data_IF_401987091708
#
_entry.id   IF_401987091708
#
_cell.length_a   1.000
_cell.length_b   1.000
_cell.length_c   1.000
_cell.angle_alpha   90.00
_cell.angle_beta   90.00
_cell.angle_gamma   90.00
#
_symmetry.space_group_name_H-M   'P 1'
#
loop_
_entity.id
_entity.type
_entity.pdbx_description
1 polymer ?
#
# COMPACT_ATOMS: atom_id res chain seq x y z
N UNK A 1 18.35 -14.54 -6.79
CA UNK A 1 17.32 -14.04 -5.75
C UNK A 1 16.16 -13.57 -5.87
N UNK A 2 15.00 -13.65 -5.13
CA UNK A 2 13.96 -13.17 -5.84
C UNK A 2 13.94 -11.56 -5.32
N UNK A 3 12.97 -11.01 -6.31
CA UNK A 3 12.85 -9.59 -5.48
C UNK A 3 12.40 -9.35 -3.93
N UNK A 4 12.88 -8.56 -3.08
CA UNK A 4 12.04 -8.47 -1.86
C UNK A 4 11.30 -7.56 -1.74
N UNK A 5 9.92 -7.30 -1.31
CA UNK A 5 8.89 -6.24 -0.68
C UNK A 5 8.41 -5.99 0.98
N UNK A 6 7.91 -5.20 1.00
CA UNK A 6 7.45 -4.59 2.63
C UNK A 6 5.88 -4.57 2.26
N UNK A 7 4.73 -4.80 3.37
CA UNK A 7 3.66 -4.77 3.18
C UNK A 7 3.09 -3.80 4.05
N UNK A 8 2.55 -2.29 3.94
CA UNK A 8 2.58 -1.72 5.27
C UNK A 8 0.83 -1.65 5.05
N UNK A 9 0.16 -1.62 5.99
CA UNK A 9 -1.45 -1.87 6.48
C UNK A 9 -1.35 -2.49 5.33
N UNK A 10 -1.49 -3.73 5.24
CA UNK A 10 -1.24 -5.04 4.24
C UNK A 10 -3.17 -5.39 4.06
N UNK A 11 -3.96 -5.08 5.43
CA UNK A 11 -5.24 -5.61 5.55
C UNK A 11 -5.23 -7.08 5.30
N UNK A 12 -5.75 -7.73 4.48
CA UNK A 12 -5.78 -8.80 3.77
C UNK A 12 -4.95 -9.65 3.03
N UNK A 13 -4.01 -8.67 2.46
CA UNK A 13 -2.75 -8.93 1.70
C UNK A 13 -3.49 -8.20 0.13
N UNK A 14 -4.47 -7.30 -0.49
CA UNK A 14 -4.78 -7.07 -2.11
C UNK A 14 -3.38 -6.93 -2.62
N UNK A 15 -2.53 -5.92 -2.30
CA UNK A 15 -1.54 -5.45 -2.73
C UNK A 15 -0.53 -6.49 -2.97
N UNK A 16 0.05 -7.04 -1.86
CA UNK A 16 0.87 -8.29 -1.94
C UNK A 16 0.38 -9.47 -3.14
N UNK A 17 -0.76 -9.70 -2.85
CA UNK A 17 -0.91 -10.42 -4.17
C UNK A 17 -0.61 -10.10 -5.47
N UNK A 18 -0.54 -9.78 -5.99
CA UNK A 18 0.04 -8.71 -7.31
C UNK A 18 2.02 -9.04 -7.72
N UNK A 19 2.47 -8.77 -6.26
CA UNK A 19 3.98 -8.59 -6.03
C UNK A 19 4.14 -10.29 -6.01
N UNK A 20 3.63 -10.95 -5.19
CA UNK A 20 4.21 -12.44 -5.29
C UNK A 20 3.52 -13.31 -6.75
N UNK A 21 2.48 -13.00 -7.54
CA UNK A 21 2.67 -13.44 -8.72
C UNK A 21 3.49 -13.21 -9.63
N UNK A 22 4.36 -12.22 -9.00
CA UNK A 22 6.02 -11.96 -10.04
C UNK A 22 6.70 -12.15 -9.30
N UNK A 23 6.86 -13.31 -8.23
CA UNK A 23 7.87 -13.60 -8.18
C UNK A 23 8.54 -13.49 -7.22
N UNK A 24 7.54 -12.07 -5.86
CA UNK A 24 8.18 -11.08 -5.21
C UNK A 24 8.04 -11.91 -4.28
N UNK A 25 9.30 -11.60 -3.12
CA UNK A 25 9.11 -11.93 -1.65
C UNK A 25 8.88 -11.41 -0.23
N UNK A 26 7.59 -11.36 -0.04
CA UNK A 26 7.53 -10.73 1.17
C UNK A 26 8.28 -10.65 2.48
N UNK A 27 9.00 -9.61 3.10
CA UNK A 27 9.43 -9.91 4.29
C UNK A 27 9.13 -9.37 5.00
N UNK A 28 8.62 -8.67 5.49
CA UNK A 28 7.71 -7.66 6.20
C UNK A 28 6.33 -7.35 6.09
N UNK A 29 5.47 -7.60 7.27
CA UNK A 29 4.29 -7.11 6.97
C UNK A 29 3.38 -6.25 8.31
N UNK A 30 3.08 -5.29 8.39
CA UNK A 30 2.74 -4.01 9.23
C UNK A 30 0.69 -4.12 9.08
N UNK A 31 0.45 -4.58 10.06
CA UNK A 31 -1.47 -4.39 10.23
C UNK A 31 -1.39 -4.64 11.48
N UNK A 32 -2.63 -3.28 11.98
CA UNK A 32 -2.94 -2.98 12.93
C UNK A 32 -4.15 -4.27 13.49
N UNK A 33 -5.15 -4.62 12.58
CA UNK A 33 -5.97 -5.18 12.68
C UNK A 33 -5.71 -6.87 12.66
N UNK A 34 -6.03 -7.49 14.10
CA UNK A 34 -6.20 -8.93 14.79
C UNK A 34 -7.08 -9.41 13.67
N UNK A 35 -7.75 -9.40 13.15
CA UNK A 35 -9.11 -9.89 12.38
C UNK A 35 -8.53 -9.76 10.90
N UNK A 36 -8.20 -8.68 10.21
CA UNK A 36 -7.57 -8.64 9.32
C UNK A 36 -5.75 -10.01 8.80
N UNK A 37 -5.33 -9.84 10.32
CA UNK A 37 -4.23 -10.26 10.30
C UNK A 37 -4.56 -11.82 10.13
N UNK A 38 -5.59 -12.50 11.22
CA UNK A 38 -5.77 -13.63 11.23
C UNK A 38 -5.95 -14.01 9.64
N UNK A 39 -6.75 -13.34 8.81
CA UNK A 39 -7.37 -13.74 7.62
C UNK A 39 -5.87 -13.63 6.75
N UNK A 40 -4.98 -12.75 6.30
CA UNK A 40 -4.13 -12.58 6.09
C UNK A 40 -2.93 -13.81 6.27
N UNK A 41 -2.81 -14.93 7.32
CA UNK A 41 -2.12 -15.39 7.68
C UNK A 41 -2.65 -17.08 7.13
N UNK A 42 -3.64 -16.63 7.11
CA UNK A 42 -4.41 -18.13 6.43
C UNK A 42 -4.71 -18.34 4.82
N UNK A 43 -3.92 -17.10 4.33
CA UNK A 43 -3.84 -16.94 2.67
C UNK A 43 -2.43 -17.09 1.99
N UNK A 44 -1.52 -16.12 3.07
CA UNK A 44 -0.55 -15.97 2.31
C UNK A 44 0.71 -16.59 3.54
N UNK A 45 1.70 -17.44 2.59
CA UNK A 45 2.55 -18.15 3.51
C UNK A 45 3.42 -17.57 4.06
N UNK A 46 3.90 -17.45 5.51
CA UNK A 46 4.68 -16.44 5.94
C UNK A 46 5.86 -17.28 7.04
N UNK A 47 6.91 -17.18 6.28
CA UNK A 47 8.24 -17.99 7.07
C UNK A 47 8.88 -17.21 8.12
N UNK A 48 8.42 -18.33 9.26
CA UNK A 48 8.83 -16.38 10.46
C UNK A 48 10.34 -17.00 10.85
N UNK A 49 11.33 -17.11 9.37
CA UNK A 49 12.97 -17.17 9.66
C UNK A 49 13.11 -15.84 8.24
N UNK A 50 12.33 -15.66 7.89
CA UNK A 50 12.47 -14.56 6.43
C UNK A 50 11.06 -13.99 6.40
N UNK A 51 10.67 -13.60 7.54
CA UNK A 51 9.09 -12.78 6.95
C UNK A 51 9.20 -12.30 8.81
N UNK A 52 8.40 -11.14 9.24
CA UNK A 52 8.18 -10.81 10.26
C UNK A 52 6.58 -9.93 10.21
N UNK A 53 6.04 -9.99 10.78
CA UNK A 53 4.83 -9.23 11.33
C UNK A 53 5.61 -7.61 12.35
N UNK A 54 4.87 -6.89 12.10
CA UNK A 54 4.17 -5.91 12.96
C UNK A 54 2.70 -5.42 13.03
N UNK A 55 2.44 -5.08 14.18
CA UNK A 55 1.22 -4.39 14.59
C UNK A 55 0.50 -3.08 14.12
N UNK A 56 1.39 -2.22 15.31
CA UNK A 56 1.29 -0.59 15.44
C UNK A 56 2.83 -0.14 14.57
N UNK A 57 2.96 0.75 13.26
CA UNK A 57 3.93 0.59 13.02
C UNK A 57 4.31 1.87 13.58
N UNK A 58 3.80 2.24 14.50
CA UNK A 58 4.59 3.64 15.28
C UNK A 58 6.06 3.30 16.36
N UNK A 59 5.67 1.43 16.54
CA UNK A 59 5.93 1.00 17.27
C UNK A 59 8.21 0.77 16.48
N UNK A 60 7.70 0.94 15.12
CA UNK A 60 9.08 0.60 14.85
C UNK A 60 9.58 2.10 14.33
N UNK A 61 8.79 3.07 13.92
CA UNK A 61 9.20 4.41 13.32
C UNK A 61 9.72 5.20 14.63
N UNK A 62 8.65 4.80 15.79
CA UNK A 62 9.01 5.73 17.06
C UNK A 62 8.26 7.09 16.81
N UNK A 63 7.55 6.96 16.13
CA UNK A 63 7.26 8.39 16.06
C UNK A 63 6.14 8.68 16.80
N UNK A 64 5.71 8.35 17.99
CA UNK A 64 4.93 8.54 19.07
C UNK A 64 5.86 9.40 20.39
N UNK A 65 7.25 8.83 19.89
CA UNK A 65 8.00 9.01 20.93
C UNK A 65 8.79 10.66 20.69
N UNK A 66 8.65 11.09 21.75
CA UNK A 66 9.37 12.89 22.07
C UNK A 66 10.73 12.65 22.03
N UNK A 67 12.00 13.33 21.71
CA UNK A 67 13.46 13.33 22.07
C UNK A 67 13.70 11.99 21.33
N UNK A 68 13.36 11.35 19.86
CA UNK A 68 13.86 10.31 19.89
C UNK A 68 13.92 10.97 17.99
N UNK A 69 15.77 11.26 17.77
CA UNK A 69 16.38 12.19 16.74
C UNK A 69 16.07 11.05 15.73
N UNK A 70 16.20 11.73 14.33
CA UNK A 70 15.86 10.99 12.67
C UNK A 70 16.58 10.23 12.99
N UNK A 71 18.06 10.15 13.03
CA UNK A 71 18.88 8.71 13.13
C UNK A 71 18.92 7.75 13.74
N UNK A 72 18.13 8.13 14.71
CA UNK A 72 18.05 7.00 15.91
C UNK A 72 17.01 5.94 15.32
N UNK A 73 15.71 6.77 15.29
CA UNK A 73 14.63 6.03 14.48
C UNK A 73 15.06 5.36 13.14
N UNK A 74 15.53 5.92 12.47
CA UNK A 74 16.06 5.51 11.01
C UNK A 74 16.79 4.62 11.49
N UNK A 75 17.65 3.86 12.97
CA UNK A 75 18.34 3.13 13.04
C UNK A 75 16.98 1.92 13.20
N UNK A 76 16.27 2.15 14.05
CA UNK A 76 15.36 1.85 14.63
C UNK A 76 14.88 0.73 13.67
N UNK A 77 14.12 1.72 12.88
CA UNK A 77 13.32 1.05 11.16
C UNK A 77 14.28 0.53 10.58
N UNK A 78 16.05 -0.04 10.36
CA UNK A 78 16.80 -0.67 10.06
C UNK A 78 16.94 -1.42 10.92
N UNK A 79 16.51 -1.60 12.02
CA UNK A 79 16.98 -3.09 13.14
C UNK A 79 15.74 -3.98 12.74
N UNK A 80 14.39 -3.50 12.49
CA UNK A 80 13.12 -4.39 12.57
C UNK A 80 12.65 -4.32 11.14
N UNK A 81 12.64 -3.91 10.23
CA UNK A 81 11.82 -3.80 8.73
C UNK A 81 13.36 -4.15 8.09
N UNK A 82 13.31 -5.48 7.29
CA UNK A 82 14.65 -5.77 6.52
C UNK A 82 14.92 -5.21 4.97
N UNK A 83 15.76 -4.96 4.33
CA UNK A 83 16.06 -4.60 3.13
C UNK A 83 15.52 -5.03 2.03
N UNK A 84 14.75 -4.57 1.18
CA UNK A 84 14.13 -4.79 0.09
C UNK A 84 14.04 -3.29 -0.64
N UNK A 85 13.47 -4.44 -2.03
CA UNK A 85 13.87 -3.11 -3.29
C UNK A 85 12.04 -2.66 -3.59
N UNK A 86 11.21 -3.32 -3.19
CA UNK A 86 9.69 -2.63 -3.22
C UNK A 86 9.01 -2.38 -1.81
N UNK A 87 8.54 -1.14 -1.78
CA UNK A 87 7.52 -0.63 -0.70
C UNK A 87 6.45 -0.81 -0.99
N UNK A 88 5.61 -1.40 -0.20
CA UNK A 88 4.15 -1.36 -0.57
C UNK A 88 3.10 -0.77 0.88
N UNK A 89 2.25 0.05 0.54
CA UNK A 89 1.65 0.58 1.35
C UNK A 89 0.23 1.33 1.18
N UNK A 90 -0.80 0.58 1.53
CA UNK A 90 -2.38 1.37 1.79
C UNK A 90 -2.94 1.86 3.21
N UNK A 91 -2.38 3.31 3.16
CA UNK A 91 -2.05 4.07 4.17
C UNK A 91 -3.63 5.07 4.42
N UNK A 92 -3.99 4.94 5.21
CA UNK A 92 -5.73 5.88 5.52
C UNK A 92 -5.12 7.36 4.83
N UNK A 93 -6.50 8.13 4.54
CA UNK A 93 -6.47 9.35 4.20
C UNK A 93 -6.64 10.21 5.61
N UNK A 94 -5.92 10.87 5.89
CA UNK A 94 -5.92 11.56 7.31
C UNK A 94 -5.60 13.43 6.59
N UNK A 95 -6.11 13.78 7.64
CA UNK A 95 -6.12 15.76 6.81
C UNK A 95 -4.04 16.01 7.73
N UNK A 96 -3.20 17.09 7.06
CA UNK A 96 -1.98 17.62 7.51
C UNK A 96 -2.51 18.51 8.26
N UNK A 97 -2.20 18.63 10.11
CA UNK A 97 -2.37 19.93 10.52
C UNK A 97 -1.09 21.23 10.26
N UNK A 98 -1.65 22.55 10.24
CA UNK A 98 -0.57 22.99 9.83
C UNK A 98 0.42 23.62 10.66
N UNK A 99 0.64 22.99 11.42
CA UNK A 99 1.52 23.53 12.92
C UNK A 99 3.12 22.98 12.49
N UNK A 100 3.67 23.29 11.45
CA UNK A 100 5.02 22.69 11.07
C UNK A 100 5.70 22.51 8.98
N UNK A 101 4.38 22.72 8.02
CA UNK A 101 4.82 22.99 7.38
C UNK A 101 4.56 24.41 6.99
N UNK A 102 4.51 25.85 7.29
CA UNK A 102 3.86 26.68 6.67
C UNK A 102 5.29 27.17 7.55
N UNK A 103 6.58 27.18 7.84
CA UNK A 103 7.44 28.24 8.42
C UNK A 103 8.93 27.51 8.23
N UNK A 104 9.06 26.49 7.66
CA UNK A 104 10.12 25.91 7.17
C UNK A 104 11.08 26.08 5.64
N UNK A 105 10.26 26.51 4.64
CA UNK A 105 11.05 27.13 3.98
C UNK A 105 11.53 28.60 3.45
N UNK A 106 11.06 29.44 4.76
CA UNK A 106 11.76 31.15 5.25
C UNK A 106 13.26 31.15 5.52
N UNK A 107 13.76 29.44 6.19
CA UNK A 107 15.02 30.09 7.29
C UNK A 107 15.88 29.11 6.81
N UNK A 108 15.96 28.13 5.83
CA UNK A 108 16.85 27.46 5.24
C UNK A 108 17.58 26.40 6.18
N UNK A 109 16.84 25.80 7.15
CA UNK A 109 16.92 25.12 7.74
C UNK A 109 16.23 23.54 7.73
N UNK A 110 17.08 22.57 7.29
CA UNK A 110 16.44 21.29 7.03
C UNK A 110 16.36 20.65 8.27
N UNK A 111 15.68 20.28 9.04
CA UNK A 111 15.07 19.79 10.31
C UNK A 111 13.91 18.54 10.25
N UNK A 112 14.15 17.28 10.18
CA UNK A 112 13.38 16.22 9.28
C UNK A 112 12.30 15.65 10.23
N UNK A 113 12.31 14.51 10.02
CA UNK A 113 11.03 13.91 10.51
C UNK A 113 10.53 14.01 12.32
N UNK A 114 11.03 14.60 12.53
CA UNK A 114 11.17 15.17 14.21
C UNK A 114 10.14 16.72 14.00
N UNK A 115 8.92 17.16 14.11
CA UNK A 115 8.81 18.00 13.57
C UNK A 115 7.17 17.51 14.74
N UNK A 116 6.43 18.46 15.50
CA UNK A 116 5.31 17.64 15.95
C UNK A 116 4.08 17.68 14.56
N UNK A 117 4.12 18.31 13.79
CA UNK A 117 2.98 18.32 12.34
C UNK A 117 2.95 16.46 11.78
N UNK A 118 3.79 15.29 12.29
CA UNK A 118 4.14 14.19 11.36
C UNK A 118 2.58 13.11 12.60
N UNK A 119 2.03 13.80 13.23
CA UNK A 119 0.86 12.89 13.69
C UNK A 119 0.05 11.80 12.78
N UNK A 120 0.25 12.09 11.27
CA UNK A 120 -0.35 10.90 10.30
C UNK A 120 0.70 10.04 9.69
N UNK A 121 -0.07 9.13 9.61
CA UNK A 121 0.34 7.45 9.53
C UNK A 121 0.83 7.25 7.81
N UNK A 122 0.89 8.31 7.34
CA UNK A 122 2.07 8.84 5.75
C UNK A 122 2.82 9.32 6.38
N UNK A 123 3.68 10.04 7.64
CA UNK A 123 4.71 10.40 7.73
C UNK A 123 5.57 9.20 8.48
N UNK A 124 4.70 8.11 8.98
CA UNK A 124 5.63 6.71 9.04
C UNK A 124 5.96 6.10 7.89
N UNK A 125 5.29 6.07 7.23
CA UNK A 125 5.70 5.70 5.46
C UNK A 125 6.56 6.44 5.17
N UNK A 126 6.99 7.54 4.50
CA UNK A 126 7.63 8.28 4.69
C UNK A 126 9.01 8.40 5.36
N UNK A 127 9.19 8.11 6.86
CA UNK A 127 10.19 7.77 7.40
C UNK A 127 11.19 6.42 7.00
N UNK A 128 9.76 5.23 6.99
CA UNK A 128 10.22 4.50 6.32
C UNK A 128 11.33 4.29 4.98
N UNK A 129 10.43 4.69 4.29
CA UNK A 129 11.00 5.55 2.45
C UNK A 129 12.57 6.08 3.18
N UNK A 130 12.60 6.91 3.62
CA UNK A 130 13.55 7.36 3.93
C UNK A 130 15.21 6.36 5.05
N UNK A 131 14.63 6.15 5.63
CA UNK A 131 15.66 4.66 6.60
C UNK A 131 16.21 3.91 5.20
N UNK A 132 15.60 3.11 4.60
CA UNK A 132 15.37 1.88 3.62
C UNK A 132 15.60 2.40 1.90
N UNK A 133 15.35 3.35 1.86
CA UNK A 133 15.87 3.71 0.34
C UNK A 133 15.08 3.03 -0.86
N UNK A 134 13.74 2.17 -0.55
CA UNK A 134 13.43 1.09 -1.39
C UNK A 134 14.27 1.48 -3.15
N UNK A 135 14.39 0.46 -4.15
CA UNK A 135 14.52 1.08 -5.06
C UNK A 135 12.93 1.46 -5.86
N UNK A 136 11.32 1.05 -5.20
CA UNK A 136 10.14 1.39 -5.71
C UNK A 136 9.34 1.37 -4.71
N UNK A 137 8.30 2.35 -4.72
CA UNK A 137 7.05 2.32 -3.81
C UNK A 137 5.96 2.25 -4.91
N UNK A 138 4.94 1.28 -4.11
CA UNK A 138 3.90 1.37 -4.59
C UNK A 138 2.30 1.85 -3.21
N UNK A 139 2.75 3.27 -3.59
CA UNK A 139 0.73 3.72 -2.63
C UNK A 139 -0.03 3.42 -3.05
N UNK A 140 -1.25 3.24 -2.33
CA UNK A 140 -2.80 3.29 -2.75
C UNK A 140 -2.88 4.02 -1.97
N UNK A 141 -4.39 4.88 -2.15
CA UNK A 141 -5.59 5.70 -1.56
C UNK A 141 -6.69 6.03 -2.11
N UNK A 142 -7.34 6.74 -1.80
CA UNK A 142 -8.59 6.75 -1.89
C UNK A 142 -8.18 8.27 -3.25
N UNK A 143 -9.65 7.74 -4.13
CA UNK A 143 -9.73 8.34 -5.40
C UNK A 143 -9.32 9.95 -5.57
N UNK A 144 -10.63 10.54 -4.44
CA UNK A 144 -10.61 12.18 -4.09
C UNK A 144 -9.35 12.62 -2.86
N UNK A 145 -8.29 11.92 -3.42
CA UNK A 145 -6.65 12.36 -2.42
C UNK A 145 -6.49 13.90 -3.04
N UNK A 146 -6.75 13.89 -4.59
CA UNK A 146 -6.49 14.84 -5.05
C UNK A 146 -7.06 16.42 -4.48
N UNK A 147 -8.21 16.35 -4.24
CA UNK A 147 -9.55 17.65 -3.74
C UNK A 147 -9.35 17.24 -2.13
N UNK A 148 -8.96 16.67 -1.12
CA UNK A 148 -9.24 16.30 0.11
C UNK A 148 -8.25 17.92 0.50
N UNK A 149 -8.47 17.98 2.08
CA UNK A 149 -8.07 19.54 2.13
C UNK A 149 -8.03 20.71 1.65
N UNK A 150 -8.72 20.84 0.57
CA UNK A 150 -8.65 21.54 -0.60
C UNK A 150 -7.03 21.14 -1.42
N UNK A 151 -7.06 20.22 -1.91
CA UNK A 151 -5.88 20.00 -2.24
C UNK A 151 -4.46 20.05 -1.45
N UNK A 152 -4.79 20.01 -0.41
CA UNK A 152 -3.43 20.26 0.44
C UNK A 152 -2.71 19.18 0.81
N UNK A 153 -3.75 17.90 1.20
CA UNK A 153 -3.02 16.58 1.55
C UNK A 153 -2.01 16.27 0.45
N UNK A 154 -3.03 16.32 -1.02
CA UNK A 154 -2.23 15.78 -2.37
C UNK A 154 -0.66 16.62 -2.47
N UNK A 155 -0.86 17.64 -2.38
CA UNK A 155 -0.13 18.78 -2.53
C UNK A 155 1.64 18.35 -1.25
N UNK A 156 1.33 18.12 -0.06
CA UNK A 156 1.97 17.64 0.90
C UNK A 156 2.53 16.11 0.53
N UNK A 157 2.25 15.16 0.43
CA UNK A 157 2.32 13.80 -0.17
C UNK A 157 3.29 14.12 -1.06
N UNK A 158 3.30 14.81 -2.64
CA UNK A 158 4.02 14.43 -3.32
C UNK A 158 5.28 15.27 -3.16
N UNK A 159 5.11 16.30 -2.78
CA UNK A 159 6.32 17.49 -1.77
C UNK A 159 7.14 16.00 -1.06
N UNK A 160 6.92 16.16 0.01
CA UNK A 160 7.45 14.93 0.26
C UNK A 160 8.11 13.64 0.05
N UNK A 161 7.20 13.17 -1.21
CA UNK A 161 8.23 12.19 -2.24
C UNK A 161 9.29 12.54 -2.94
N UNK A 162 8.91 13.82 -3.68
CA UNK A 162 10.42 14.58 -4.29
C UNK A 162 11.41 15.00 -3.45
N UNK A 163 10.95 15.60 -2.57
CA UNK A 163 12.28 15.79 -1.21
C UNK A 163 13.14 14.67 -0.92
N UNK A 164 12.60 13.23 -0.92
CA UNK A 164 12.86 12.60 -0.29
C UNK A 164 13.94 11.81 -1.36
N UNK A 165 13.40 12.11 -2.66
CA UNK A 165 14.36 11.67 -4.03
C UNK A 165 13.83 10.60 -4.75
N UNK A 166 12.31 10.95 -4.93
CA UNK A 166 11.51 9.54 -5.58
C UNK A 166 10.68 10.27 -6.74
N UNK A 167 10.66 10.15 -8.32
CA UNK A 167 9.90 10.39 -9.57
C UNK A 167 8.66 9.45 -9.11
N UNK A 168 7.62 10.58 -9.04
CA UNK A 168 6.49 9.68 -8.88
C UNK A 168 6.14 9.58 -10.19
N UNK A 169 5.44 8.29 -10.77
CA UNK A 169 4.81 8.11 -12.16
C UNK A 169 3.67 9.05 -12.45
N UNK A 170 3.71 10.03 -13.75
CA UNK A 170 2.44 11.18 -14.20
C UNK A 170 2.70 11.75 -13.36
N UNK A 171 3.19 12.95 -12.44
CA UNK A 171 3.43 13.53 -11.45
C UNK A 171 2.54 14.52 -11.66
N UNK A 172 3.14 15.09 -13.09
CA UNK A 172 2.60 16.42 -13.81
C UNK A 172 0.98 16.31 -14.02
N UNK A 173 0.57 15.15 -14.29
CA UNK A 173 -0.94 15.23 -14.52
C UNK A 173 -2.17 14.76 -13.48
N UNK A 174 -2.69 15.68 -13.53
CA UNK A 174 -3.46 16.21 -12.41
C UNK A 174 -5.54 16.44 -13.23
N UNK A 175 -5.63 16.17 -14.18
CA UNK A 175 -6.83 16.25 -15.14
C UNK A 175 -7.57 14.79 -14.79
N UNK A 176 -8.97 15.52 -15.20
CA UNK A 176 -9.91 14.33 -15.36
C UNK A 176 -9.77 13.10 -15.45
N UNK A 177 -8.83 12.79 -16.60
CA UNK A 177 -7.80 11.58 -17.03
C UNK A 177 -6.79 11.32 -16.43
N UNK A 178 -6.53 11.82 -15.27
CA UNK A 178 -5.51 11.33 -14.65
C UNK A 178 -5.08 9.44 -14.62
N UNK A 179 -4.13 9.55 -14.81
CA UNK A 179 -3.88 7.82 -15.15
C UNK A 179 -3.08 7.21 -14.16
N UNK A 180 -3.00 8.10 -12.49
CA UNK A 180 -2.88 7.24 -11.51
C UNK A 180 -4.10 6.97 -10.62
N UNK A 181 -5.51 7.46 -11.32
CA UNK A 181 -6.61 6.97 -11.17
C UNK A 181 -6.72 5.51 -11.85
N UNK A 182 -7.15 4.37 -10.90
CA UNK A 182 -7.54 3.04 -11.64
C UNK A 182 -8.91 2.50 -11.35
N UNK A 183 -9.45 2.36 -11.99
CA UNK A 183 -11.62 1.29 -11.51
C UNK A 183 -10.84 -0.13 -11.71
N UNK A 184 -11.09 -0.91 -10.45
CA UNK A 184 -11.45 -1.79 -10.56
C UNK A 184 -12.34 -2.69 -11.57
N UNK A 185 -13.31 -1.86 -11.83
CA UNK A 185 -14.35 -2.32 -13.03
C UNK A 185 -13.57 -2.78 -14.25
N UNK A 186 -12.52 -2.35 -14.60
CA UNK A 186 -11.80 -3.15 -15.51
C UNK A 186 -11.06 -4.52 -15.36
N UNK A 187 -11.05 -4.97 -14.19
CA UNK A 187 -10.64 -6.09 -13.80
C UNK A 187 -11.31 -7.30 -13.34
N UNK A 188 -12.38 -6.81 -12.67
CA UNK A 188 -13.92 -6.98 -11.92
C UNK A 188 -14.84 -6.34 -12.38
N UNK A 189 -16.30 -7.01 -11.94
CA UNK A 189 -17.28 -5.97 -12.23
C UNK A 189 -18.06 -5.45 -10.98
N UNK A 190 -17.22 -4.82 -10.39
CA UNK A 190 -17.34 -3.48 -9.37
C UNK A 190 -16.73 -2.38 -9.68
N UNK A 191 -17.33 -1.45 -9.42
CA UNK A 191 -16.54 0.12 -9.65
C UNK A 191 -16.10 0.71 -8.51
N UNK A 192 -14.71 0.74 -8.44
CA UNK A 192 -13.62 0.66 -7.39
C UNK A 192 -12.53 1.61 -7.71
N UNK A 193 -12.96 3.50 -7.74
CA UNK A 193 -11.27 3.65 -8.06
C UNK A 193 -10.47 4.19 -6.87
N UNK A 194 -9.10 3.94 -7.13
CA UNK A 194 -8.36 4.33 -6.34
C UNK A 194 -7.16 5.10 -6.82
N UNK A 195 -6.45 6.15 -6.02
CA UNK A 195 -5.20 7.09 -6.77
C UNK A 195 -4.03 5.79 -6.03
N UNK A 196 -2.92 5.50 -7.07
CA UNK A 196 -1.84 4.57 -7.20
C UNK A 196 -0.71 5.90 -7.55
N UNK A 197 -0.07 5.64 -6.27
CA UNK A 197 1.56 6.48 -6.74
C UNK A 197 2.47 5.26 -6.57
N UNK A 198 3.02 5.49 -8.13
CA UNK A 198 4.40 4.34 -7.95
C UNK A 198 5.72 5.74 -8.35
N UNK A 199 6.20 5.40 -6.92
CA UNK A 199 7.51 6.20 -6.95
C UNK A 199 8.76 5.49 -7.36
N UNK A 200 10.10 6.09 -8.06
CA UNK A 200 10.94 5.36 -9.02
C UNK A 200 12.27 6.21 -8.14
N UNK A 201 13.05 5.25 -7.25
CA UNK A 201 14.52 5.92 -6.44
C UNK A 201 15.05 6.78 -7.87
N UNK A 202 15.49 8.33 -7.38
CA UNK A 202 16.32 8.95 -8.99
C UNK A 202 17.24 8.76 -9.12
N UNK A 203 17.89 8.49 -8.10
CA UNK A 203 19.63 8.13 -8.30
C UNK A 203 19.79 6.95 -8.74
N UNK A 204 18.70 5.84 -8.87
CA UNK A 204 19.11 4.39 -10.04
C UNK A 204 18.47 4.74 -11.39
N UNK A 205 17.75 6.00 -11.75
CA UNK A 205 17.24 6.09 -12.98
C UNK A 205 16.48 5.01 -13.61
N UNK A 206 15.50 4.48 -13.24
CA UNK A 206 14.36 3.30 -13.23
C UNK A 206 13.51 3.64 -13.74
N UNK A 207 12.63 4.50 -13.48
CA UNK A 207 11.52 5.64 -14.03
C UNK A 207 11.50 5.18 -15.21
N UNK A 208 12.52 5.93 -15.98
CA UNK A 208 12.54 5.32 -17.53
C UNK A 208 11.54 6.34 -18.75
N UNK A 209 10.48 5.25 -19.13
CA UNK A 209 9.23 5.97 -20.07
C UNK A 209 7.89 5.46 -19.04
N UNK A 210 7.96 5.15 -17.91
CA UNK A 210 6.67 4.07 -17.51
C UNK A 210 5.93 4.97 -16.54
N UNK A 211 4.50 4.88 -17.50
CA UNK A 211 3.66 5.46 -17.22
C UNK A 211 2.17 4.36 -16.69
N UNK A 212 1.30 5.20 -16.52
CA UNK A 212 0.00 4.14 -15.98
C UNK A 212 -0.86 4.46 -17.36
N UNK A 213 -1.06 5.52 -18.00
CA UNK A 213 -1.27 5.19 -18.95
C UNK A 213 -1.63 4.40 -19.87
N UNK A 214 -0.32 3.44 -19.89
CA UNK A 214 -0.19 2.28 -20.83
C UNK A 214 -0.85 0.97 -19.67
N UNK A 215 -1.69 1.41 -18.72
CA UNK A 215 -2.41 -0.03 -18.26
C UNK A 215 -3.91 -0.53 -19.09
N UNK A 216 -4.38 0.38 -19.70
CA UNK A 216 -5.74 -0.20 -21.18
C UNK A 216 -5.29 -1.11 -21.35
N UNK A 217 -3.86 -1.13 -22.18
CA UNK A 217 -3.50 -2.34 -23.33
C UNK A 217 -3.34 -3.48 -22.38
N UNK A 218 -3.09 -3.45 -20.79
CA UNK A 218 -3.15 -4.71 -19.83
C UNK A 218 -4.24 -5.47 -19.54
N UNK A 219 -5.61 -4.42 -19.63
CA UNK A 219 -6.86 -5.10 -19.55
C UNK A 219 -7.32 -6.32 -19.83
N UNK A 220 -7.87 -7.03 -18.81
CA UNK A 220 -8.20 -8.75 -19.30
C UNK A 220 -9.37 -8.38 -20.61
N UNK A 221 -9.39 -8.65 -21.71
CA UNK A 221 -10.21 -9.02 -22.80
C UNK A 221 -11.65 -9.30 -22.56
N UNK A 222 -12.04 -9.83 -21.36
CA UNK A 222 -13.03 -10.13 -20.44
C UNK A 222 -12.85 -10.02 -19.50
N UNK A 223 -13.44 -8.86 -18.34
CA UNK A 223 -13.96 -8.92 -17.33
C UNK A 223 -14.01 -9.81 -16.34
N UNK A 224 -13.09 -10.55 -15.29
CA UNK A 224 -13.17 -12.16 -14.65
C UNK A 224 -14.56 -11.67 -14.78
N UNK A 225 -15.53 -12.84 -15.25
CA UNK A 225 -17.28 -12.85 -14.86
C UNK A 225 -17.30 -14.32 -14.24
N UNK A 226 -17.83 -14.20 -13.20
CA UNK A 226 -18.59 -15.64 -12.33
C UNK A 226 -18.41 -16.84 -13.26
N UNK A 227 -18.08 -17.76 -12.53
CA UNK A 227 -18.39 -19.34 -13.24
C UNK A 227 -19.68 -19.64 -12.92
N UNK A 228 -20.57 -19.37 -13.84
CA UNK A 228 -21.79 -20.08 -13.56
C UNK A 228 -21.76 -21.67 -13.20
N UNK A 229 -21.62 -21.89 -11.84
CA UNK A 229 -22.01 -23.20 -11.77
C UNK A 229 -23.57 -23.45 -12.30
N UNK A 230 -23.62 -24.45 -13.55
CA UNK A 230 -24.72 -24.80 -13.59
C UNK A 230 -25.10 -26.19 -12.72
N UNK A 231 -26.36 -25.54 -12.07
CA UNK A 231 -27.09 -26.42 -11.82
C UNK A 231 -27.93 -26.25 -10.48
N UNK A 232 -29.17 -25.91 -10.35
CA UNK A 232 -30.48 -26.15 -9.62
C UNK A 232 -30.54 -25.19 -8.09
N UNK A 233 -31.16 -24.34 -8.31
CA UNK A 233 -31.98 -24.04 -7.04
C UNK A 233 -31.17 -22.72 -5.84
N UNK A 234 -31.70 -21.55 -5.79
CA UNK A 234 -31.19 -21.06 -4.78
C UNK A 234 -29.87 -19.93 -5.04
N UNK A 235 -30.35 -19.05 -5.95
CA UNK A 235 -29.04 -18.26 -6.45
C UNK A 235 -28.40 -17.17 -5.19
N UNK A 236 -26.78 -17.98 -4.94
CA UNK A 236 -26.35 -16.88 -4.76
C UNK A 236 -24.72 -16.80 -5.23
N UNK A 237 -24.29 -15.35 -5.79
CA UNK A 237 -23.79 -15.32 -6.51
C UNK A 237 -22.21 -15.71 -5.83
N UNK A 238 -21.22 -16.57 -6.21
CA UNK A 238 -19.91 -16.91 -5.81
C UNK A 238 -19.21 -16.72 -6.84
N UNK A 239 -18.44 -15.91 -6.34
CA UNK A 239 -16.78 -15.47 -7.26
C UNK A 239 -15.77 -16.88 -6.93
N UNK A 240 -15.91 -17.63 -7.81
CA UNK A 240 -14.83 -18.61 -7.97
C UNK A 240 -13.32 -17.86 -8.81
N UNK A 241 -12.10 -17.92 -7.91
CA UNK A 241 -10.79 -17.98 -8.70
C UNK A 241 -9.84 -19.41 -9.00
N UNK A 242 -9.36 -19.61 -9.64
CA UNK A 242 -8.39 -20.85 -9.49
C UNK A 242 -7.99 -21.41 -8.12
N UNK A 243 -8.12 -21.99 -7.27
CA UNK A 243 -7.73 -21.99 -6.19
C UNK A 243 -8.18 -21.72 -4.55
N UNK A 244 -9.17 -21.13 -4.83
CA UNK A 244 -10.27 -20.26 -3.63
C UNK A 244 -11.01 -21.78 -3.44
N UNK A 245 -10.98 -21.85 -1.30
CA UNK A 245 -12.02 -22.51 -0.69
C UNK A 245 -13.00 -21.50 -0.32
N UNK A 246 -14.27 -22.25 -0.39
CA UNK A 246 -15.40 -21.49 0.48
C UNK A 246 -15.44 -21.31 2.36
N UNK A 247 -15.75 -19.82 2.76
CA UNK A 247 -15.90 -20.21 3.93
C UNK A 247 -17.14 -19.54 4.45
N UNK A 248 -17.89 -20.07 5.55
CA UNK A 248 -18.90 -19.83 5.85
C UNK A 248 -19.23 -18.01 6.14
N UNK A 249 -20.37 -17.18 5.69
CA UNK A 249 -20.50 -15.97 5.65
C UNK A 249 -20.56 -15.22 7.40
N UNK A 250 -20.69 -16.37 8.54
CA UNK A 250 -20.42 -15.49 10.07
C UNK A 250 -19.15 -15.41 10.47
N UNK A 251 -18.16 -15.85 9.42
CA UNK A 251 -16.53 -14.73 9.69
C UNK A 251 -16.39 -13.74 9.35
N UNK A 252 -16.97 -13.86 7.77
CA UNK A 252 -16.74 -12.33 7.04
C UNK A 252 -17.02 -11.56 7.36
N UNK A 253 -18.73 -11.09 8.49
CA UNK A 253 -19.32 -10.50 8.60
C UNK A 253 -18.35 -9.55 9.90
N UNK A 254 -17.77 -10.03 10.55
CA UNK A 254 -16.43 -10.16 11.60
C UNK A 254 -15.41 -9.20 11.32
N UNK A 255 -15.27 -9.51 9.67
CA UNK A 255 -13.61 -9.19 9.79
C UNK A 255 -13.22 -7.80 8.65
N UNK A 256 -14.68 -7.45 8.35
CA UNK A 256 -14.36 -6.22 7.33
C UNK A 256 -15.93 -5.28 7.64
N UNK A 257 -15.63 -4.07 8.00
CA UNK A 257 -15.99 -3.31 7.73
C UNK A 257 -16.91 -3.47 6.42
N UNK A 258 -18.07 -3.26 6.66
CA UNK A 258 -19.13 -3.17 5.42
C UNK A 258 -18.84 -3.55 4.09
N UNK A 259 -19.15 -5.04 3.55
CA UNK A 259 -19.79 -5.06 2.38
C UNK A 259 -18.33 -5.66 1.44
N UNK A 260 -17.37 -6.50 2.26
CA UNK A 260 -16.29 -6.95 1.85
C UNK A 260 -16.17 -8.47 1.91
N UNK A 261 -16.73 -9.25 1.02
CA UNK A 261 -16.17 -11.09 1.24
C UNK A 261 -14.94 -11.57 1.10
N UNK A 262 -14.25 -12.18 1.73
CA UNK A 262 -12.80 -13.07 2.14
C UNK A 262 -13.26 -14.16 1.54
N UNK A 263 -11.75 -14.52 0.85
CA UNK A 263 -11.77 -15.70 0.54
C UNK A 263 -10.62 -16.60 1.20
N UNK A 264 -10.50 -17.93 1.27
CA UNK A 264 -8.95 -18.41 1.59
C UNK A 264 -8.57 -19.17 0.38
N UNK A 265 -7.38 -19.33 0.47
CA UNK A 265 -6.53 -20.02 -0.44
C UNK A 265 -6.40 -21.55 -0.17
N UNK A 266 -6.50 -22.70 -0.88
CA UNK A 266 -6.53 -23.98 -0.77
C UNK A 266 -4.95 -24.26 -0.49
N UNK A 267 -4.28 -24.90 0.86
CA UNK A 267 -3.00 -24.84 0.94
C UNK A 267 -2.73 -26.17 0.26
N UNK A 268 -3.17 -26.66 -0.95
CA UNK A 268 -2.58 -27.45 -1.97
C UNK A 268 -2.53 -27.46 -3.13
N UNK A 269 -1.39 -26.71 -3.14
CA UNK A 269 -0.89 -26.58 -4.88
C UNK A 269 1.10 -26.31 -4.21
N UNK A 270 1.46 -27.28 -4.17
CA UNK A 270 2.86 -27.23 -4.25
C UNK A 270 3.77 -26.80 -5.85
#
# INVERSE_FOLDING_TARGET
MRSAFVDLFAGIGGIRHGFEAIGGQCVFTSEWNKHAVRTYKANWYCDPDAHQFNDDIREVTLSHQSGVTDDEAAQHIRDAIPAHDVLLAGFPCQPFSLAGVSKKNALGRAHGFACDTQGTLFFDVARIIDARRPAIFVLENVKNLKSHDGGKTFRIIMQTLDDLGYDVADAAESGPDDPKIIDGKHFLPQHRERIVLVGFRRDLNLGGNFTLRDLPGLWPATPTHDCRSAGAGGGREIYSYPGSVEIPLSLCAEASGEGQRVWLRDGRSH
#
